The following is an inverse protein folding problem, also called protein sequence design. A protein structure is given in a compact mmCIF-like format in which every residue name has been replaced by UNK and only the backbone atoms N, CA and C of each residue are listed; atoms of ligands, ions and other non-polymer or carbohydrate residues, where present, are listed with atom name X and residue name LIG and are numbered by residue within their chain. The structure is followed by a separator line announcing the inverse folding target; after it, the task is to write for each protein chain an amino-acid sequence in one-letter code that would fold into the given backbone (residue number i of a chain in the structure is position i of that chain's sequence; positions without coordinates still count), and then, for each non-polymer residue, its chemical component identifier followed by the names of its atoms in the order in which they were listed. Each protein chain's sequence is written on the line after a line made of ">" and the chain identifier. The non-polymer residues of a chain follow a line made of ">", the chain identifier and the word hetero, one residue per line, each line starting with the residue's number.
data_IF_256385905370
#
_entry.id   IF_256385905370
#
_cell.length_a   1.000
_cell.length_b   1.000
_cell.length_c   1.000
_cell.angle_alpha   90.00
_cell.angle_beta   90.00
_cell.angle_gamma   90.00
#
_symmetry.space_group_name_H-M   'P 1'
#
loop_
_entity.id
_entity.type
_entity.pdbx_description
1 polymer ?
#
# COMPACT_ATOMS: atom_id res chain seq x y z
N UNK A 1 15.21 7.80 -44.39
CA UNK A 1 14.20 7.73 -43.84
C UNK A 1 13.56 6.52 -42.95
N UNK A 2 14.81 6.52 -42.06
CA UNK A 2 14.57 4.99 -40.37
C UNK A 2 13.77 6.05 -39.92
N UNK A 3 14.35 7.38 -39.40
CA UNK A 3 13.83 8.20 -37.93
C UNK A 3 12.26 8.03 -38.09
N UNK A 4 11.67 7.53 -39.23
CA UNK A 4 10.16 8.38 -39.28
C UNK A 4 9.45 7.21 -38.69
N UNK A 5 10.19 5.91 -39.03
CA UNK A 5 9.52 4.43 -38.62
C UNK A 5 9.98 4.35 -37.03
N UNK A 6 10.72 5.41 -36.37
CA UNK A 6 11.24 5.12 -34.86
C UNK A 6 10.33 5.92 -33.95
N UNK A 7 9.26 6.57 -34.60
CA UNK A 7 8.60 8.02 -33.51
C UNK A 7 7.36 6.80 -33.02
N UNK A 8 6.78 5.76 -33.99
CA UNK A 8 5.60 5.29 -32.81
C UNK A 8 6.37 4.19 -31.48
N UNK A 9 7.34 3.78 -31.55
CA UNK A 9 8.21 2.80 -30.80
C UNK A 9 8.49 3.83 -29.35
N UNK A 10 8.83 4.92 -29.67
CA UNK A 10 9.28 5.85 -28.89
C UNK A 10 8.23 6.75 -27.82
N UNK A 11 7.32 6.63 -28.53
CA UNK A 11 5.89 7.19 -27.93
C UNK A 11 5.13 5.88 -27.02
N UNK A 12 5.14 4.70 -27.47
CA UNK A 12 4.99 3.42 -26.24
C UNK A 12 5.33 2.84 -25.40
N UNK A 13 6.93 3.57 -25.34
CA UNK A 13 7.66 2.90 -24.55
C UNK A 13 7.36 3.38 -22.83
N UNK A 14 6.88 4.39 -22.62
CA UNK A 14 6.28 5.39 -21.20
C UNK A 14 4.71 4.58 -21.16
N UNK A 15 3.84 3.82 -21.73
CA UNK A 15 2.68 3.15 -21.69
C UNK A 15 2.82 1.55 -21.48
N UNK A 16 4.09 1.03 -21.64
CA UNK A 16 4.29 -0.25 -21.15
C UNK A 16 5.23 -0.58 -19.60
N UNK A 17 5.26 0.92 -19.03
CA UNK A 17 5.42 0.95 -17.68
C UNK A 17 4.40 0.50 -16.92
N UNK A 18 3.17 1.18 -16.84
CA UNK A 18 1.90 1.24 -16.53
C UNK A 18 1.30 -0.47 -15.85
N UNK A 19 1.76 -1.14 -16.46
CA UNK A 19 1.37 -2.39 -16.61
C UNK A 19 1.80 -3.40 -15.32
N UNK A 20 2.77 -2.90 -14.59
CA UNK A 20 3.96 -4.12 -14.18
C UNK A 20 2.86 -3.82 -12.69
N UNK A 21 1.92 -3.32 -11.98
CA UNK A 21 1.29 -3.15 -11.36
C UNK A 21 -0.10 -3.93 -10.76
N UNK A 22 -0.18 -4.39 -9.73
CA UNK A 22 -1.44 -5.16 -9.72
C UNK A 22 -2.31 -4.39 -9.29
N UNK A 23 -3.65 -4.13 -9.85
CA UNK A 23 -4.80 -3.39 -9.39
C UNK A 23 -5.58 -3.73 -8.13
N UNK A 24 -5.83 -2.74 -7.45
CA UNK A 24 -6.06 -2.85 -6.00
C UNK A 24 -7.58 -3.76 -5.63
N UNK A 25 -8.17 -4.01 -6.33
CA UNK A 25 -9.00 -5.46 -6.53
C UNK A 25 -8.31 -6.62 -6.93
N UNK A 26 -7.13 -6.53 -7.26
CA UNK A 26 -6.38 -7.97 -7.14
C UNK A 26 -6.60 -8.67 -5.70
N UNK A 27 -6.76 -10.12 -5.63
CA UNK A 27 -6.52 -10.55 -4.43
C UNK A 27 -5.09 -11.09 -3.94
N UNK A 28 -4.90 -10.53 -2.91
CA UNK A 28 -3.04 -10.48 -2.56
C UNK A 28 -3.29 -11.46 -1.19
N UNK A 29 -1.94 -11.39 -0.65
CA UNK A 29 -1.42 -12.08 0.26
C UNK A 29 -2.56 -12.28 1.73
N UNK A 30 -2.76 -13.57 2.30
CA UNK A 30 -3.68 -13.16 3.45
C UNK A 30 -5.23 -13.09 3.14
N UNK A 31 -5.20 -12.86 1.74
CA UNK A 31 -6.95 -13.42 1.16
C UNK A 31 -7.70 -11.88 1.37
N UNK A 32 -6.51 -11.10 1.66
CA UNK A 32 -7.40 -9.82 0.77
C UNK A 32 -6.84 -9.31 -0.53
N UNK A 33 -7.81 -8.04 -0.82
CA UNK A 33 -6.89 -7.52 -1.95
C UNK A 33 -6.21 -5.99 -1.64
N UNK A 34 -5.32 -6.06 -2.75
CA UNK A 34 -4.34 -5.11 -2.20
C UNK A 34 -4.62 -3.45 -2.06
N UNK A 35 -5.55 -3.20 -2.42
CA UNK A 35 -6.34 -1.98 -1.49
C UNK A 35 -6.67 -2.12 -0.57
N UNK A 36 -7.79 -3.28 -0.14
CA UNK A 36 -8.36 -3.58 1.20
C UNK A 36 -6.96 -3.35 2.03
N UNK A 37 -5.72 -4.23 1.79
CA UNK A 37 -4.41 -4.38 2.46
C UNK A 37 -4.01 -2.79 2.76
N UNK A 38 -3.79 -1.87 2.13
CA UNK A 38 -3.41 -0.66 1.69
C UNK A 38 -4.17 0.13 3.17
N UNK A 39 -5.41 -0.35 2.92
CA UNK A 39 -6.70 0.67 4.19
C UNK A 39 -6.33 0.07 5.12
N UNK A 40 -6.39 -1.12 5.54
CA UNK A 40 -5.94 -1.68 7.13
C UNK A 40 -4.66 -1.10 7.35
N UNK A 41 -3.48 -1.06 6.66
CA UNK A 41 -2.30 -0.47 6.93
C UNK A 41 -2.56 1.36 7.42
N UNK A 42 -3.13 2.18 6.43
CA UNK A 42 -3.64 3.15 6.68
C UNK A 42 -4.62 3.32 8.08
N UNK A 43 -5.42 2.87 8.37
CA UNK A 43 -5.79 2.63 9.84
C UNK A 43 -4.91 2.22 10.61
N UNK A 44 -4.12 1.17 10.62
CA UNK A 44 -2.79 0.83 11.60
C UNK A 44 -2.17 2.23 11.57
N UNK A 45 -1.59 2.74 10.80
CA UNK A 45 -1.07 3.99 11.21
C UNK A 45 -1.38 5.11 11.58
N UNK A 46 -3.05 5.41 11.82
CA UNK A 46 -3.63 6.42 13.03
C UNK A 46 -3.61 5.93 14.16
N UNK A 47 -3.98 4.15 14.58
CA UNK A 47 -3.89 4.08 15.81
C UNK A 47 -2.45 4.15 16.20
N UNK A 48 -1.33 3.67 15.37
CA UNK A 48 0.47 3.96 15.64
C UNK A 48 0.58 5.10 16.49
N UNK A 49 0.02 6.13 15.59
CA UNK A 49 0.19 7.79 15.86
C UNK A 49 0.02 8.05 17.50
N UNK A 50 -1.35 7.39 17.57
CA UNK A 50 -1.91 8.08 19.26
C UNK A 50 -1.82 6.29 19.96
N UNK A 51 -0.53 6.29 19.83
CA UNK A 51 -0.52 4.32 20.89
C UNK A 51 0.42 4.75 22.22
N UNK A 52 -0.10 4.09 22.69
CA UNK A 52 0.45 4.49 24.49
C UNK A 52 1.24 3.28 24.28
N UNK A 53 2.64 3.41 24.93
CA UNK A 53 3.32 2.49 25.31
C UNK A 53 2.31 0.91 26.56
N UNK A 54 2.71 0.22 25.82
CA UNK A 54 1.87 -1.55 26.15
C UNK A 54 2.57 -1.58 27.84
N UNK A 55 3.63 -1.11 28.50
CA UNK A 55 3.56 -1.04 30.09
C UNK A 55 2.97 -0.49 30.43
N UNK A 56 2.55 1.01 29.83
CA UNK A 56 1.43 2.21 30.52
C UNK A 56 0.04 1.06 30.42
N UNK A 57 -0.61 0.83 29.69
CA UNK A 57 -1.47 -0.12 29.30
C UNK A 57 -1.64 -1.17 30.66
N UNK A 58 -0.65 -1.49 31.01
CA UNK A 58 -0.60 -2.70 32.34
C UNK A 58 -0.46 -2.09 33.45
N UNK A 59 0.28 -0.74 33.73
CA UNK A 59 0.33 -0.28 35.13
C UNK A 59 -1.01 0.69 35.72
N UNK A 60 -1.76 0.80 34.05
CA UNK A 60 -3.24 1.58 34.93
C UNK A 60 -3.95 0.70 35.62
N UNK A 61 -3.95 -0.73 34.88
CA UNK A 61 -4.75 -2.03 35.60
C UNK A 61 -5.00 -2.46 36.83
N UNK A 62 -3.43 -2.45 37.44
CA UNK A 62 -2.87 -2.36 38.69
C UNK A 62 -3.43 -1.09 39.87
N UNK A 63 -3.01 0.02 39.77
CA UNK A 63 -3.84 0.70 40.09
C UNK A 63 -5.46 0.88 40.02
N UNK A 64 -5.98 0.43 39.69
CA UNK A 64 -7.59 0.20 39.46
C UNK A 64 -8.17 -1.13 40.00
N UNK A 65 -7.51 -1.95 40.71
CA UNK A 65 -7.80 -2.66 41.41
C UNK A 65 -7.73 -2.90 42.77
#
# INVERSE_FOLDING_TARGET
>A
MPIMRLLPCLLLLPLALTACGQPDTAEGPGGVTVGEAKSLNDAAAMLDANSVSANAVGADQEMNQ
#
